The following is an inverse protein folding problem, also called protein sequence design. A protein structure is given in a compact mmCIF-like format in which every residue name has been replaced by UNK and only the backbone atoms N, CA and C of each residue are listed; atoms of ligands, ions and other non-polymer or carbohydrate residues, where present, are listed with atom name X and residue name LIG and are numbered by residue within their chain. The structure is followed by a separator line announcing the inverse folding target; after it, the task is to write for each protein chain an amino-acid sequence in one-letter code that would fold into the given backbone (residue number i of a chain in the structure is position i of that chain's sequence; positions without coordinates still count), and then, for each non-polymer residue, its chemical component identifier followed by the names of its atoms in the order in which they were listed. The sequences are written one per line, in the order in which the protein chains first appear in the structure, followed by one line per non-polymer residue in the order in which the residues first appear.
data_IF_612741908049
#
_entry.id   IF_612741908049
#
_cell.length_a   1.000
_cell.length_b   1.000
_cell.length_c   1.000
_cell.angle_alpha   90.00
_cell.angle_beta   90.00
_cell.angle_gamma   90.00
#
_symmetry.space_group_name_H-M   'P 1'
#
loop_
_entity.id
_entity.type
_entity.pdbx_description
1 polymer ?
#
# COMPACT_ATOMS: atom_id res chain seq x y z
N UNK A 1 25.80 -1.75 -2.33
CA UNK A 1 24.33 -0.15 -2.22
C UNK A 1 24.70 0.60 -3.36
N UNK A 2 23.51 1.30 -3.50
CA UNK A 2 23.61 2.59 -4.82
C UNK A 2 23.94 3.54 -4.06
N UNK A 3 24.72 4.61 -4.69
CA UNK A 3 24.61 5.96 -4.31
C UNK A 3 23.45 6.80 -4.30
N UNK A 4 22.24 6.45 -5.29
CA UNK A 4 21.18 6.95 -5.32
C UNK A 4 20.38 6.60 -4.25
N UNK A 5 20.58 6.00 -3.47
CA UNK A 5 19.58 5.11 -2.23
C UNK A 5 19.56 5.83 -0.73
N UNK A 6 18.57 6.24 -0.71
CA UNK A 6 18.45 6.65 0.82
C UNK A 6 17.58 5.72 1.80
N UNK A 7 18.64 5.36 2.89
CA UNK A 7 17.46 4.10 3.86
C UNK A 7 17.01 5.15 4.96
N UNK A 8 15.76 4.63 5.55
CA UNK A 8 15.44 5.62 7.06
C UNK A 8 14.95 3.95 7.90
N UNK A 9 15.06 4.33 8.60
CA UNK A 9 14.36 2.89 9.55
C UNK A 9 13.71 3.62 10.57
N UNK A 10 12.44 2.90 10.81
CA UNK A 10 11.70 3.44 11.93
C UNK A 10 11.34 2.25 12.82
N UNK A 11 10.71 2.23 13.73
CA UNK A 11 10.34 1.13 14.98
C UNK A 11 9.80 1.38 15.92
N UNK A 12 8.72 0.94 16.56
CA UNK A 12 8.18 1.02 18.01
C UNK A 12 8.86 1.22 18.85
N UNK A 13 10.20 0.73 19.17
CA UNK A 13 10.49 0.74 20.45
C UNK A 13 11.82 1.71 20.39
N UNK A 14 12.01 2.41 21.34
CA UNK A 14 13.19 3.65 21.03
C UNK A 14 14.54 2.96 20.67
N UNK A 15 15.35 3.34 20.12
CA UNK A 15 16.81 2.79 19.53
C UNK A 15 17.12 3.72 19.14
N UNK A 16 18.99 3.85 18.89
CA UNK A 16 19.74 4.32 18.73
C UNK A 16 19.98 5.36 17.14
N UNK A 17 19.57 4.30 16.45
CA UNK A 17 19.70 4.37 15.15
C UNK A 17 18.46 4.76 13.91
N UNK A 18 17.61 4.37 14.79
CA UNK A 18 16.01 4.38 14.10
C UNK A 18 15.16 5.30 14.58
N UNK A 19 13.96 5.70 13.86
CA UNK A 19 12.71 6.74 14.28
C UNK A 19 11.82 6.12 15.60
N UNK A 20 11.29 6.31 16.29
CA UNK A 20 10.21 5.97 16.91
C UNK A 20 9.18 6.05 16.51
N UNK A 21 7.88 5.22 15.79
CA UNK A 21 7.01 5.78 15.13
C UNK A 21 6.79 4.69 13.64
N UNK A 22 5.84 4.95 13.31
CA UNK A 22 5.06 3.74 12.45
C UNK A 22 6.18 4.72 10.57
N UNK A 23 5.39 4.21 9.68
CA UNK A 23 6.49 4.56 8.33
C UNK A 23 6.03 5.97 8.09
N UNK A 24 4.35 6.20 8.06
CA UNK A 24 4.15 7.98 8.26
C UNK A 24 4.57 8.41 8.41
N UNK A 25 5.08 8.43 10.11
CA UNK A 25 5.69 9.34 11.28
C UNK A 25 7.00 9.30 10.90
N UNK A 26 7.74 8.67 9.60
CA UNK A 26 8.87 8.52 9.57
C UNK A 26 8.88 9.36 7.98
N UNK A 27 8.13 9.34 7.15
CA UNK A 27 7.85 10.17 6.07
C UNK A 27 7.78 11.94 6.36
N UNK A 28 6.77 11.89 7.74
CA UNK A 28 6.44 13.51 8.03
C UNK A 28 7.92 14.15 8.79
N UNK A 29 8.17 13.51 9.36
CA UNK A 29 9.64 13.88 10.41
C UNK A 29 10.47 14.03 9.38
N UNK A 30 10.86 13.32 8.00
CA UNK A 30 11.84 13.52 7.43
C UNK A 30 11.52 14.15 6.25
N UNK A 31 10.24 15.12 5.92
CA UNK A 31 9.56 16.21 5.01
C UNK A 31 10.21 15.58 3.89
N UNK A 32 9.62 14.26 3.01
CA UNK A 32 9.57 13.63 2.73
C UNK A 32 8.18 13.82 1.57
N UNK A 33 8.94 14.86 0.17
CA UNK A 33 7.19 14.73 -0.73
C UNK A 33 7.28 14.41 -1.37
N UNK A 34 6.20 13.33 -1.90
CA UNK A 34 6.22 12.77 -3.54
C UNK A 34 5.62 13.71 -4.79
N UNK A 35 6.29 13.50 -5.21
CA UNK A 35 6.38 13.74 -7.29
C UNK A 35 4.99 13.91 -7.52
N UNK A 36 4.60 14.03 -8.71
CA UNK A 36 3.65 13.71 -9.83
C UNK A 36 4.30 12.51 -10.24
N UNK A 37 5.40 12.52 -10.81
CA UNK A 37 5.93 11.63 -11.35
C UNK A 37 6.59 10.00 -10.47
N UNK A 38 6.55 10.25 -9.16
CA UNK A 38 6.52 9.17 -8.21
C UNK A 38 5.89 8.00 -8.39
N UNK A 39 6.65 6.83 -7.98
CA UNK A 39 5.57 5.79 -8.20
C UNK A 39 6.27 5.47 -6.86
N UNK A 40 5.39 4.80 -5.86
CA UNK A 40 5.22 4.30 -4.57
C UNK A 40 5.16 2.79 -4.44
N UNK A 41 5.83 2.08 -3.53
CA UNK A 41 5.48 0.91 -3.63
C UNK A 41 5.58 0.47 -2.18
N UNK A 42 4.56 -0.14 -1.38
CA UNK A 42 4.34 -0.33 -0.55
C UNK A 42 4.04 -1.69 0.44
N UNK A 43 4.58 -2.70 1.38
CA UNK A 43 4.53 -3.65 1.49
C UNK A 43 4.04 -3.89 3.34
N UNK A 44 2.95 -4.16 3.57
CA UNK A 44 2.86 -4.58 5.33
C UNK A 44 1.47 -4.74 5.65
N UNK A 45 1.39 -4.68 6.65
CA UNK A 45 0.18 -4.70 7.29
C UNK A 45 -1.57 -4.27 6.66
N UNK A 46 -2.53 -4.73 6.51
CA UNK A 46 -3.32 -3.73 5.97
C UNK A 46 -3.80 -2.59 6.21
N UNK A 47 -3.81 -2.24 7.94
CA UNK A 47 -4.06 -0.91 8.19
C UNK A 47 -3.16 0.12 8.13
N UNK A 48 -1.75 -0.40 8.20
CA UNK A 48 -0.47 0.63 7.78
C UNK A 48 -0.37 1.06 6.38
N UNK A 49 -0.68 0.35 5.21
CA UNK A 49 -0.85 0.18 3.61
C UNK A 49 -1.97 0.82 3.95
N UNK A 50 -3.59 1.30 4.40
CA UNK A 50 -4.22 1.98 4.40
C UNK A 50 -3.68 3.62 4.90
N UNK A 51 -3.16 3.52 5.77
CA UNK A 51 -2.92 4.91 6.66
C UNK A 51 -2.03 5.54 5.97
N UNK A 52 -1.02 5.19 5.08
CA UNK A 52 -0.11 5.31 4.36
C UNK A 52 -0.36 6.08 2.85
N UNK A 53 -1.66 4.97 1.83
CA UNK A 53 -1.76 5.10 0.42
C UNK A 53 -2.83 6.34 1.43
N UNK A 54 -3.40 6.48 2.47
CA UNK A 54 -4.66 8.15 2.39
C UNK A 54 -3.35 8.93 2.74
N UNK A 55 -2.28 8.98 3.31
CA UNK A 55 -1.27 10.05 3.70
C UNK A 55 -0.51 10.46 2.32
N UNK A 56 -0.36 9.46 1.73
CA UNK A 56 0.68 9.76 0.23
C UNK A 56 -0.95 10.65 -0.39
N UNK A 57 -1.80 10.08 -0.73
CA UNK A 57 -3.23 10.69 -1.38
C UNK A 57 -3.42 12.16 -1.16
N UNK A 58 -3.25 12.29 0.12
CA UNK A 58 -4.23 13.73 0.57
C UNK A 58 -2.34 14.72 0.34
N UNK A 59 -1.06 14.07 0.45
CA UNK A 59 -0.21 15.24 -0.15
C UNK A 59 -0.06 15.36 -1.50
N UNK A 60 -0.36 14.12 -2.71
CA UNK A 60 -0.14 14.30 -3.93
C UNK A 60 -1.07 13.13 -4.49
N UNK A 61 -2.15 13.70 -5.35
CA UNK A 61 -2.84 12.60 -5.80
C UNK A 61 -2.76 12.31 -6.78
N UNK A 62 -1.29 12.77 -7.43
CA UNK A 62 -1.13 11.96 -8.77
C UNK A 62 0.27 11.07 -8.60
N UNK A 63 0.81 10.97 -7.40
CA UNK A 63 1.85 10.11 -7.02
C UNK A 63 1.03 8.23 -7.25
N UNK A 64 1.37 7.82 -7.67
CA UNK A 64 1.21 6.15 -7.84
C UNK A 64 1.74 5.48 -6.84
N UNK A 65 0.81 4.94 -6.50
CA UNK A 65 1.03 4.08 -5.07
C UNK A 65 0.47 2.62 -5.29
N UNK A 66 1.50 1.71 -5.27
CA UNK A 66 1.26 -0.06 -5.62
C UNK A 66 1.53 -0.50 -4.34
N UNK A 67 0.42 -1.23 -3.48
CA UNK A 67 0.42 -2.03 -2.43
C UNK A 67 0.50 -3.99 -2.14
N UNK A 68 1.51 -4.23 -1.87
CA UNK A 68 1.26 -5.60 -1.77
C UNK A 68 0.43 -6.04 -0.59
N UNK A 69 -0.61 -6.59 -1.03
CA UNK A 69 -1.28 -6.93 0.34
C UNK A 69 -0.90 -8.75 0.80
N UNK A 70 -1.08 -8.60 2.14
CA UNK A 70 -1.06 -9.83 3.18
C UNK A 70 -2.18 -10.28 3.54
N UNK A 71 -2.59 -11.43 3.09
CA UNK A 71 -3.65 -12.30 3.30
C UNK A 71 -3.70 -13.44 3.87
N UNK A 72 -4.08 -14.43 5.22
CA UNK A 72 -4.40 -15.42 5.25
C UNK A 72 -4.49 -16.36 4.00
N UNK A 73 -3.39 -17.11 3.73
CA UNK A 73 -3.34 -18.14 2.72
C UNK A 73 -3.66 -19.52 3.22
N UNK A 74 -4.73 -20.30 2.72
CA UNK A 74 -5.16 -21.45 2.96
C UNK A 74 -4.35 -22.22 1.71
N UNK A 75 -4.82 -22.38 0.55
CA UNK A 75 -4.37 -22.97 -0.66
C UNK A 75 -3.05 -22.53 -1.03
N UNK A 76 -3.02 -21.11 -1.34
CA UNK A 76 -1.96 -20.89 -1.78
C UNK A 76 -1.49 -20.28 -3.66
N UNK A 77 -2.51 -21.59 -4.28
CA UNK A 77 -2.62 -21.10 -5.70
C UNK A 77 -3.95 -20.93 -6.47
N UNK A 78 -4.72 -20.46 -5.64
CA UNK A 78 -6.22 -19.99 -5.96
C UNK A 78 -7.33 -20.80 -6.14
N UNK A 79 -7.67 -21.90 -5.44
CA UNK A 79 -8.59 -22.66 -5.21
C UNK A 79 -9.30 -23.08 -4.47
N UNK A 80 -9.00 -22.47 -2.97
CA UNK A 80 -9.88 -21.65 -1.81
C UNK A 80 -10.48 -20.29 -1.78
N UNK A 81 -11.16 -19.63 -1.38
CA UNK A 81 -11.96 -18.44 -1.47
C UNK A 81 -11.16 -17.44 -0.09
N UNK A 82 -9.81 -18.07 0.58
CA UNK A 82 -9.47 -17.38 2.24
C UNK A 82 -8.90 -16.07 1.78
N UNK A 83 -7.84 -16.02 0.88
CA UNK A 83 -7.42 -14.73 0.21
C UNK A 83 -8.22 -13.60 -0.43
N UNK A 84 -8.90 -13.29 -0.13
CA UNK A 84 -10.28 -12.65 -1.17
C UNK A 84 -10.20 -10.82 -1.05
N UNK A 85 -10.03 -10.30 -1.30
CA UNK A 85 -10.14 -8.79 -1.32
C UNK A 85 -11.33 -8.39 -2.03
N UNK A 86 -11.47 -6.96 -2.29
CA UNK A 86 -12.41 -6.34 -3.16
C UNK A 86 -11.50 -5.54 -3.58
N UNK A 87 -11.77 -5.54 -4.88
CA UNK A 87 -11.04 -4.43 -5.85
C UNK A 87 -12.03 -3.30 -6.86
N UNK A 88 -11.76 -2.17 -7.14
CA UNK A 88 -12.40 -1.64 -8.13
C UNK A 88 -11.99 -1.61 -9.42
N UNK A 89 -12.79 -2.18 -10.17
CA UNK A 89 -12.71 -2.06 -11.60
C UNK A 89 -12.73 -1.09 -12.75
N UNK A 90 -13.77 -0.47 -12.07
CA UNK A 90 -14.34 0.87 -13.16
C UNK A 90 -15.64 0.77 -12.07
N UNK A 91 -16.53 1.78 -13.07
CA UNK A 91 -17.76 2.21 -12.91
C UNK A 91 -18.74 1.83 -13.98
N UNK A 92 -19.61 1.86 -13.44
CA UNK A 92 -21.09 1.17 -14.12
C UNK A 92 -21.58 2.44 -14.87
N UNK A 93 -22.72 2.79 -15.75
CA UNK A 93 -23.59 3.21 -16.57
C UNK A 93 -24.18 4.56 -15.67
N UNK A 94 -24.20 4.31 -14.36
CA UNK A 94 -24.66 4.62 -13.36
C UNK A 94 -23.72 5.66 -12.63
N UNK A 95 -22.54 5.25 -12.67
CA UNK A 95 -21.23 6.12 -12.27
C UNK A 95 -21.01 5.66 -10.40
N UNK A 96 -21.09 4.34 -10.49
CA UNK A 96 -21.05 3.51 -9.44
C UNK A 96 -19.62 2.63 -9.48
N UNK A 97 -19.23 2.88 -8.47
CA UNK A 97 -18.00 1.99 -8.21
C UNK A 97 -18.31 0.24 -9.02
N UNK A 98 -17.52 -0.58 -9.74
CA UNK A 98 -17.65 -2.12 -9.83
C UNK A 98 -16.70 -2.39 -9.03
N UNK A 99 -16.95 -3.14 -7.82
CA UNK A 99 -16.44 -4.42 -7.35
C UNK A 99 -16.63 -5.46 -7.73
N UNK A 100 -15.00 -5.67 -7.49
CA UNK A 100 -14.66 -7.52 -7.83
C UNK A 100 -13.91 -7.93 -6.77
N UNK A 101 -13.93 -9.43 -6.11
CA UNK A 101 -13.62 -10.02 -5.54
C UNK A 101 -12.27 -10.58 -6.16
N UNK A 102 -11.15 -10.35 -6.07
CA UNK A 102 -9.71 -11.14 -6.40
C UNK A 102 -8.72 -11.80 -5.10
N UNK A 103 -8.37 -12.51 -5.67
CA UNK A 103 -7.62 -13.58 -4.49
C UNK A 103 -6.09 -13.11 -4.63
N UNK A 104 -5.45 -12.58 -3.49
CA UNK A 104 -4.03 -12.21 -3.23
C UNK A 104 -3.18 -12.93 -3.48
N UNK A 105 -3.74 -14.23 -3.57
CA UNK A 105 -2.66 -15.27 -3.92
C UNK A 105 -2.30 -15.58 -5.40
N UNK A 106 -3.02 -15.31 -6.03
CA UNK A 106 -3.24 -15.40 -7.65
C UNK A 106 -3.19 -14.31 -8.27
N UNK A 107 -4.28 -13.45 -8.03
CA UNK A 107 -4.52 -12.21 -9.05
C UNK A 107 -3.78 -10.81 -8.01
N UNK A 108 -3.28 -10.93 -7.08
CA UNK A 108 -2.06 -10.12 -6.52
C UNK A 108 -0.48 -11.15 -6.38
N UNK A 109 -0.03 -10.75 -5.43
CA UNK A 109 -0.47 -9.38 -4.49
C UNK A 109 -0.23 -7.86 -4.31
N UNK A 110 0.32 -7.81 -5.64
CA UNK A 110 0.44 -6.48 -5.72
C UNK A 110 -0.73 -5.52 -6.60
N UNK A 111 -1.35 -4.79 -5.90
CA UNK A 111 -2.61 -3.85 -6.45
C UNK A 111 -2.19 -2.19 -6.41
N UNK A 112 -2.43 -1.58 -7.31
CA UNK A 112 -2.77 0.04 -7.09
C UNK A 112 -3.67 0.25 -6.24
N UNK A 113 -3.37 1.17 -5.11
CA UNK A 113 -3.78 1.20 -3.98
C UNK A 113 -5.51 2.07 -4.20
N UNK A 114 -5.27 2.93 -5.06
CA UNK A 114 -6.52 3.38 -5.55
C UNK A 114 -6.93 2.37 -5.79
N UNK A 115 -7.02 1.50 -6.33
CA UNK A 115 -7.98 0.45 -6.61
C UNK A 115 -8.77 -0.76 -5.74
N UNK A 116 -7.80 -0.43 -4.45
CA UNK A 116 -8.24 -1.46 -3.06
C UNK A 116 -9.47 -0.67 -2.72
N UNK A 117 -10.37 -1.33 -2.11
CA UNK A 117 -11.43 -1.09 -1.34
C UNK A 117 -10.52 -1.11 0.21
N UNK A 118 -10.30 -0.11 0.88
CA UNK A 118 -10.09 -0.32 2.15
C UNK A 118 -10.74 -0.12 3.39
#
# INVERSE_FOLDING_TARGET
RHADCRTLVTTDMPNEHSFVGNVVDCIEINQIEPGDDWTCYACGPRPMLKSLYGYISSMNEKTTVFVSLEERMGCGYGACVGCVTDIRTGKDSEGNDIIKKYKVCKDGPVFNGKAVVW
#
